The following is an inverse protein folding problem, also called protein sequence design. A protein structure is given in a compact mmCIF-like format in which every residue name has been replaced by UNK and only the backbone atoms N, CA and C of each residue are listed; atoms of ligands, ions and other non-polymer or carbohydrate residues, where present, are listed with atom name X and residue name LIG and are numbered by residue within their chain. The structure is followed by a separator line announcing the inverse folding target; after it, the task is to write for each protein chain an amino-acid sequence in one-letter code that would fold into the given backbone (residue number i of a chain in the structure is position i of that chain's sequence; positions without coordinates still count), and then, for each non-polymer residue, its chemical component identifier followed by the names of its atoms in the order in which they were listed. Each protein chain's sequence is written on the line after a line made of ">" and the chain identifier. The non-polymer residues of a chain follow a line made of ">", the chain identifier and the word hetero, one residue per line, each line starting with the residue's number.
data_IF_523796759323
#
_entry.id   IF_523796759323
#
_cell.length_a   1.000
_cell.length_b   1.000
_cell.length_c   1.000
_cell.angle_alpha   90.00
_cell.angle_beta   90.00
_cell.angle_gamma   90.00
#
_symmetry.space_group_name_H-M   'P 1'
#
loop_
_entity.id
_entity.type
_entity.pdbx_description
1 polymer ?
#
# COMPACT_ATOMS: atom_id res chain seq x y z
N UNK A 1 11.45 2.72 -23.70
CA UNK A 1 9.94 2.75 -23.21
C UNK A 1 10.11 3.32 -21.68
N UNK A 2 10.15 4.51 -21.03
CA UNK A 2 10.79 5.25 -20.21
C UNK A 2 9.87 4.54 -18.83
N UNK A 3 10.01 3.59 -18.28
CA UNK A 3 9.18 2.92 -17.37
C UNK A 3 9.51 3.44 -15.72
N UNK A 4 9.14 5.06 -15.82
CA UNK A 4 9.31 5.79 -14.07
C UNK A 4 8.31 6.09 -13.89
N UNK A 5 7.80 5.36 -12.69
CA UNK A 5 6.54 5.67 -12.16
C UNK A 5 5.85 7.50 -11.58
N UNK A 6 4.64 7.31 -11.93
CA UNK A 6 3.96 8.63 -11.60
C UNK A 6 4.57 8.83 -10.22
N UNK A 7 4.49 10.45 -9.92
CA UNK A 7 4.53 11.05 -8.41
C UNK A 7 3.38 10.22 -8.15
N UNK A 8 2.90 9.43 -6.89
CA UNK A 8 2.21 9.38 -6.16
C UNK A 8 1.58 10.57 -4.79
N UNK A 9 0.17 10.49 -4.30
CA UNK A 9 -0.19 11.34 -3.98
C UNK A 9 0.51 11.92 -2.85
N UNK A 10 1.04 13.11 -2.63
CA UNK A 10 2.12 13.82 -1.65
C UNK A 10 1.36 13.69 -0.35
N UNK A 11 -0.07 13.74 -0.51
CA UNK A 11 -0.62 13.62 1.22
C UNK A 11 -1.92 13.05 1.34
N UNK A 12 -1.71 11.83 2.50
CA UNK A 12 -3.09 11.10 2.30
C UNK A 12 -3.42 11.27 3.95
N UNK A 13 -4.86 11.53 3.81
CA UNK A 13 -5.26 11.37 5.50
C UNK A 13 -5.24 10.05 5.80
N UNK A 14 -5.13 9.44 7.71
CA UNK A 14 -5.65 8.49 7.41
C UNK A 14 -7.06 8.10 7.51
N UNK A 15 -7.17 7.04 7.05
CA UNK A 15 -8.29 6.85 7.07
C UNK A 15 -9.30 7.09 5.32
N UNK A 16 -8.42 7.34 4.92
CA UNK A 16 -8.84 7.58 3.56
C UNK A 16 -8.65 7.38 2.33
N UNK A 17 -8.73 6.98 1.27
CA UNK A 17 -8.03 5.95 0.53
C UNK A 17 -7.89 4.50 0.35
N UNK A 18 -6.74 3.82 0.39
CA UNK A 18 -6.70 2.87 -0.13
C UNK A 18 -5.97 2.23 1.10
N UNK A 19 -4.23 3.36 0.81
CA UNK A 19 -3.60 3.75 1.71
C UNK A 19 -3.85 4.36 2.80
N UNK A 20 -4.60 5.55 3.22
CA UNK A 20 -5.07 5.87 4.40
C UNK A 20 -5.81 4.82 5.03
N UNK A 21 -6.82 3.88 4.45
CA UNK A 21 -7.74 3.27 5.24
C UNK A 21 -6.70 2.14 5.98
N UNK A 22 -5.73 1.13 5.35
CA UNK A 22 -4.83 0.51 5.60
C UNK A 22 -3.93 0.82 6.41
N UNK A 23 -3.62 1.92 6.29
CA UNK A 23 -3.04 2.83 7.77
C UNK A 23 -3.44 3.14 8.91
N UNK A 24 -4.47 3.71 8.70
CA UNK A 24 -5.57 3.82 10.00
C UNK A 24 -6.06 2.44 10.84
N UNK A 25 -6.16 1.22 10.21
CA UNK A 25 -6.64 0.00 10.41
C UNK A 25 -5.21 -0.40 11.02
N UNK A 26 -4.57 -0.38 10.68
CA UNK A 26 -3.36 -1.66 10.38
C UNK A 26 -3.54 -2.59 10.28
N UNK A 27 -3.92 -2.66 9.00
CA UNK A 27 -3.99 -4.17 8.02
C UNK A 27 -3.98 -4.15 6.53
N UNK A 28 -3.20 -5.01 6.32
CA UNK A 28 -3.07 -5.47 4.49
C UNK A 28 -4.59 -5.24 3.98
N UNK A 29 -4.87 -4.35 2.95
CA UNK A 29 -5.97 -4.07 2.11
C UNK A 29 -5.64 -4.39 0.80
N UNK A 30 -6.32 -5.35 0.33
CA UNK A 30 -6.44 -5.75 -1.26
C UNK A 30 -7.66 -5.62 -2.05
N UNK A 31 -7.33 -4.54 -2.74
CA UNK A 31 -8.08 -4.20 -3.87
C UNK A 31 -8.37 -4.58 -5.31
N UNK A 32 -9.09 -5.58 -5.64
CA UNK A 32 -9.63 -5.93 -7.24
C UNK A 32 -9.46 -5.36 -8.12
N UNK A 33 -10.76 -4.04 -7.68
CA UNK A 33 -10.92 -2.64 -8.83
C UNK A 33 -10.83 -1.56 -7.50
N UNK A 34 -9.61 -0.77 -8.03
CA UNK A 34 -9.73 0.38 -7.07
C UNK A 34 -10.86 1.74 -7.59
N UNK A 35 -11.75 1.30 -8.78
CA UNK A 35 -12.48 2.25 -8.76
C UNK A 35 -13.92 1.75 -8.36
N UNK A 36 -13.97 0.99 -7.75
CA UNK A 36 -14.94 0.29 -6.67
C UNK A 36 -15.07 0.29 -5.18
N UNK A 37 -13.62 1.01 -4.76
CA UNK A 37 -13.44 1.00 -3.86
C UNK A 37 -13.68 2.47 -3.16
N UNK A 38 -14.73 2.46 -1.51
CA UNK A 38 -15.19 3.29 -1.61
C UNK A 38 -14.70 4.69 -0.74
N UNK A 39 -14.47 6.01 -1.49
CA UNK A 39 -13.86 6.69 -1.05
C UNK A 39 -11.92 6.89 -1.82
N UNK A 40 -12.26 5.61 -2.34
CA UNK A 40 -11.16 6.10 -3.35
C UNK A 40 -10.22 7.23 -3.74
N UNK A 41 -8.95 7.55 -3.72
CA UNK A 41 -8.13 8.40 -4.29
C UNK A 41 -6.91 7.72 -5.09
N UNK A 42 -7.44 8.24 -6.33
CA UNK A 42 -6.35 8.02 -7.63
C UNK A 42 -5.15 8.44 -7.32
N UNK A 43 -4.03 8.11 -7.15
CA UNK A 43 -2.40 8.51 -7.60
C UNK A 43 -1.96 8.12 -8.58
N UNK A 44 -2.44 6.79 -9.19
CA UNK A 44 -2.27 6.90 -10.74
C UNK A 44 -3.36 6.46 -11.80
N UNK A 45 -3.80 7.57 -12.56
CA UNK A 45 -4.84 7.12 -13.23
C UNK A 45 -4.92 5.74 -13.63
N UNK A 46 -4.07 5.09 -14.10
CA UNK A 46 -3.60 4.20 -14.65
C UNK A 46 -3.66 2.71 -13.66
N UNK A 47 -3.92 2.86 -12.49
CA UNK A 47 -4.49 1.98 -11.56
C UNK A 47 -5.61 1.19 -11.71
N UNK A 48 -5.77 -0.13 -11.63
CA UNK A 48 -6.47 -1.18 -11.45
C UNK A 48 -7.27 -1.65 -10.39
N UNK A 49 -5.97 -2.11 -9.97
CA UNK A 49 -5.72 -3.00 -8.43
C UNK A 49 -4.66 -2.21 -7.92
N UNK A 50 -4.84 -2.89 -6.29
CA UNK A 50 -3.62 -2.06 -5.60
C UNK A 50 -4.07 -2.89 -4.58
N UNK A 51 -2.29 -3.09 -3.65
CA UNK A 51 -2.42 -3.61 -2.29
C UNK A 51 -1.38 -2.83 -1.63
N UNK A 52 -2.48 -2.62 -0.33
CA UNK A 52 -1.43 -2.21 0.74
C UNK A 52 -1.29 -2.62 1.89
N UNK A 53 0.55 -2.73 2.07
CA UNK A 53 0.86 -3.13 3.60
C UNK A 53 1.41 -2.33 4.61
N UNK A 54 0.53 -2.09 5.73
CA UNK A 54 1.39 -1.53 6.88
C UNK A 54 2.93 -1.80 7.47
N UNK A 55 3.10 -0.89 6.65
CA UNK A 55 5.32 -1.37 7.80
C UNK A 55 4.60 -0.52 9.36
N UNK A 56 4.81 -1.77 10.41
CA UNK A 56 4.61 -1.40 11.88
C UNK A 56 6.26 -1.32 12.29
N UNK A 57 6.32 -0.58 13.34
CA UNK A 57 7.16 -0.73 14.31
C UNK A 57 6.91 -1.27 15.78
N UNK A 58 6.98 -2.39 16.11
CA UNK A 58 5.65 -2.81 17.24
C UNK A 58 4.62 -2.13 17.49
N UNK A 59 4.15 -0.84 18.41
CA UNK A 59 2.80 -0.40 17.91
C UNK A 59 3.02 1.29 17.01
N UNK A 60 4.26 1.56 16.55
CA UNK A 60 4.53 2.49 16.13
C UNK A 60 4.01 2.23 14.68
N UNK A 61 3.44 2.89 13.81
CA UNK A 61 2.63 3.01 12.50
C UNK A 61 3.81 4.11 11.69
N UNK A 62 5.04 3.74 11.04
CA UNK A 62 5.63 4.33 10.43
C UNK A 62 5.32 4.55 8.39
N UNK A 63 4.45 3.81 8.12
CA UNK A 63 3.97 4.26 6.94
C UNK A 63 2.96 2.81 6.83
N UNK A 64 3.27 2.59 4.92
CA UNK A 64 2.73 1.99 3.93
C UNK A 64 3.33 1.60 3.27
N UNK A 65 3.53 -0.07 2.20
CA UNK A 65 4.09 -0.50 1.16
C UNK A 65 2.88 -0.40 -0.06
N UNK A 66 2.88 0.44 -0.49
CA UNK A 66 1.82 1.00 -1.40
C UNK A 66 2.42 0.32 -2.84
N UNK A 67 1.62 -0.86 -3.68
CA UNK A 67 1.26 -1.71 -4.96
C UNK A 67 0.73 -1.04 -6.08
N UNK A 68 0.33 -0.85 -6.84
CA UNK A 68 -0.46 -0.28 -7.91
C UNK A 68 -0.46 -1.49 -9.44
N UNK A 69 -1.11 -2.05 -9.79
CA UNK A 69 -1.11 -2.21 -11.41
C UNK A 69 -2.33 -1.81 -12.16
N UNK A 70 -1.72 -1.74 -13.59
CA UNK A 70 -2.69 -1.57 -14.56
C UNK A 70 -3.88 -2.58 -15.17
N UNK A 71 -4.27 -3.54 -14.46
CA UNK A 71 -5.16 -4.75 -14.43
C UNK A 71 -6.04 -4.75 -13.18
N UNK A 72 -7.53 -5.21 -13.24
CA UNK A 72 -7.70 -5.68 -12.28
C UNK A 72 -7.24 -7.16 -11.41
N UNK A 73 -8.12 -6.98 -10.35
CA UNK A 73 -7.58 -8.85 -9.85
C UNK A 73 -6.01 -9.02 -9.98
N UNK A 74 -5.02 -8.01 -10.06
CA UNK A 74 -3.64 -8.81 -9.50
C UNK A 74 -3.03 -9.13 -8.67
N UNK A 75 -3.02 -9.12 -7.50
CA UNK A 75 -2.98 -9.73 -6.49
C UNK A 75 -3.79 -10.51 -5.43
N UNK A 76 -3.67 -11.75 -5.56
CA UNK A 76 -4.08 -12.69 -4.56
C UNK A 76 -3.66 -12.95 -3.19
N UNK A 77 -3.97 -13.86 -2.44
CA UNK A 77 -3.55 -14.48 -1.37
C UNK A 77 -2.20 -14.39 -1.34
N UNK A 78 -1.17 -15.08 -2.26
CA UNK A 78 -0.43 -15.49 -2.18
C UNK A 78 1.10 -14.16 -2.32
N UNK A 79 0.46 -13.46 -3.16
CA UNK A 79 1.04 -11.74 -3.55
C UNK A 79 1.04 -11.08 -2.13
N UNK A 80 -0.25 -11.14 -0.74
CA UNK A 80 -0.30 -10.62 0.16
C UNK A 80 0.43 -11.54 1.09
N UNK A 81 0.70 -12.60 1.17
CA UNK A 81 1.05 -13.27 2.04
C UNK A 81 2.80 -13.19 1.92
N UNK A 82 3.35 -12.91 0.76
CA UNK A 82 4.43 -12.24 -0.20
C UNK A 82 5.29 -11.07 0.65
N UNK A 83 4.22 -10.48 0.29
CA UNK A 83 4.80 -8.58 0.69
C UNK A 83 4.03 -8.69 2.38
N UNK A 84 3.60 -9.16 3.37
CA UNK A 84 3.54 -9.06 4.33
C UNK A 84 5.18 -9.95 5.29
N UNK A 85 5.45 -10.51 4.57
CA UNK A 85 6.76 -11.33 4.54
C UNK A 85 8.18 -10.26 4.39
N UNK A 86 8.05 -9.63 2.87
CA UNK A 86 8.81 -8.98 3.01
C UNK A 86 9.23 -7.42 3.51
N UNK A 87 7.97 -7.03 3.81
CA UNK A 87 7.75 -5.49 5.51
C UNK A 87 8.08 -6.47 6.54
N UNK A 88 7.67 -7.61 6.76
CA UNK A 88 8.74 -8.34 8.22
C UNK A 88 9.72 -8.41 7.90
N UNK A 89 10.59 -8.63 7.09
CA UNK A 89 12.10 -8.62 6.55
C UNK A 89 12.46 -7.40 6.51
N UNK A 90 11.73 -6.03 5.77
CA UNK A 90 12.47 -4.90 5.89
C UNK A 90 12.40 -4.45 7.24
N UNK A 91 11.44 -4.42 7.96
CA UNK A 91 11.48 -4.30 9.53
C UNK A 91 12.77 -4.72 10.49
N UNK A 92 13.37 -5.88 9.55
CA UNK A 92 14.43 -6.15 10.31
C UNK A 92 15.60 -5.58 10.25
N UNK A 93 15.98 -5.17 9.27
CA UNK A 93 16.77 -4.00 8.18
C UNK A 93 16.84 -2.95 8.46
N UNK A 94 15.91 -1.98 8.88
CA UNK A 94 15.96 -0.82 9.06
C UNK A 94 15.99 -0.25 10.46
N UNK A 95 16.59 0.81 10.61
CA UNK A 95 16.57 1.45 11.77
C UNK A 95 15.40 2.66 11.75
N UNK A 96 14.46 2.31 12.23
CA UNK A 96 12.66 3.54 12.37
C UNK A 96 13.08 4.11 13.17
N UNK A 97 14.10 4.30 14.04
CA UNK A 97 14.24 4.81 15.52
C UNK A 97 14.80 6.49 15.13
N UNK A 98 15.48 6.28 13.96
CA UNK A 98 16.00 7.52 12.87
C UNK A 98 15.02 8.72 12.35
N UNK A 99 14.02 8.28 12.50
CA UNK A 99 12.76 8.61 11.72
C UNK A 99 11.52 8.81 12.73
#
# INVERSE_FOLDING_TARGET
>A
MEHIGKPACVRIPLGKGVCGTAAGNRETIVVADVHAFPGHIACDAASRSEIVVPILDGDRLIGVLDIDAPVAERFDDADRAGLETFVSILNKHVDWSRF
#
